data_IF_892297924925
#
_entry.id   IF_892297924925
#
_cell.length_a   1.000
_cell.length_b   1.000
_cell.length_c   1.000
_cell.angle_alpha   90.00
_cell.angle_beta   90.00
_cell.angle_gamma   90.00
#
_symmetry.space_group_name_H-M   'P 1'
#
loop_
_entity.id
_entity.type
_entity.pdbx_description
1 polymer ?
#
# COMPACT_ATOMS: atom_id res chain seq x y z
N UNK A 1 0.69 -4.26 -12.48
CA UNK A 1 1.15 -3.02 -11.19
C UNK A 1 0.36 -2.56 -10.48
N UNK A 2 -0.18 -3.30 -8.95
CA UNK A 2 -0.83 -2.51 -8.27
C UNK A 2 -0.12 -1.18 -7.95
N UNK A 3 -1.07 0.14 -7.61
CA UNK A 3 -0.17 0.99 -6.65
C UNK A 3 -0.82 1.43 -5.45
N UNK A 4 -0.09 1.38 -4.51
CA UNK A 4 -0.44 1.94 -3.51
C UNK A 4 -0.11 3.05 -2.95
N UNK A 5 -1.16 4.55 -2.79
CA UNK A 5 -0.50 5.77 -2.08
C UNK A 5 -0.63 6.29 -0.83
N UNK A 6 0.02 7.53 -1.48
CA UNK A 6 0.31 8.37 0.35
C UNK A 6 -0.83 8.72 0.87
N UNK A 7 -1.58 9.24 -0.30
CA UNK A 7 -3.14 9.79 0.26
C UNK A 7 -4.21 9.35 -0.23
N UNK A 8 -3.84 7.76 -0.45
CA UNK A 8 -4.95 6.49 -0.17
C UNK A 8 -5.63 7.31 -1.66
N UNK A 9 -5.72 7.85 -2.53
CA UNK A 9 -6.20 8.27 -3.68
C UNK A 9 -7.70 7.62 -3.78
N UNK A 10 -8.80 7.42 -2.39
CA UNK A 10 -9.59 6.83 -2.45
C UNK A 10 -10.94 7.85 -3.30
N UNK A 11 -11.64 7.44 -4.22
CA UNK A 11 -12.83 8.58 -3.82
C UNK A 11 -14.20 8.74 -2.62
N UNK A 12 -13.72 9.61 -2.51
CA UNK A 12 -14.14 10.02 -0.93
C UNK A 12 -15.97 9.67 -0.97
N UNK A 13 -16.58 10.15 -2.15
CA UNK A 13 -18.24 9.53 -2.24
C UNK A 13 -18.67 8.63 -2.25
N UNK A 14 -17.41 7.62 -2.38
CA UNK A 14 -17.72 6.44 -3.08
C UNK A 14 -17.96 5.04 -1.48
N UNK A 15 -18.21 4.41 -1.50
CA UNK A 15 -18.41 2.85 -0.47
C UNK A 15 -17.12 2.49 -0.61
N UNK A 16 -16.63 1.83 -0.07
CA UNK A 16 -15.52 0.72 1.04
C UNK A 16 -15.50 -0.24 -0.68
N UNK A 17 -16.73 -0.61 -0.30
CA UNK A 17 -16.66 -1.89 -1.65
C UNK A 17 -16.05 -1.33 -3.10
N UNK A 18 -17.37 -0.15 -3.40
CA UNK A 18 -17.04 0.46 -4.52
C UNK A 18 -15.57 0.83 -5.27
N UNK A 19 -15.22 1.50 -3.76
CA UNK A 19 -13.24 1.56 -4.30
C UNK A 19 -12.76 0.49 -4.56
N UNK A 20 -12.94 -0.66 -3.80
CA UNK A 20 -12.24 -1.73 -3.90
C UNK A 20 -12.48 -2.59 -5.56
N UNK A 21 -13.51 -2.35 -5.97
CA UNK A 21 -14.16 -2.48 -7.07
C UNK A 21 -13.52 -1.93 -8.58
N UNK A 22 -12.96 -0.51 -8.22
CA UNK A 22 -12.06 0.51 -9.00
C UNK A 22 -11.00 0.02 -9.66
N UNK A 23 -10.42 -1.07 -8.63
CA UNK A 23 -8.89 -2.01 -8.87
C UNK A 23 -9.57 -2.71 -10.24
N UNK A 24 -11.01 -2.98 -10.82
CA UNK A 24 -10.86 -3.94 -11.65
C UNK A 24 -10.92 -3.03 -13.27
N UNK A 25 -11.65 -1.79 -12.82
CA UNK A 25 -11.84 -0.89 -14.70
C UNK A 25 -10.79 -0.83 -15.23
N UNK A 26 -9.01 -1.38 -15.16
CA UNK A 26 -8.73 -0.95 -16.14
C UNK A 26 -8.13 -2.65 -16.94
N UNK A 27 -9.18 -3.75 -16.45
CA UNK A 27 -9.53 -4.63 -17.09
C UNK A 27 -10.52 -5.36 -17.54
N UNK A 28 -11.90 -4.38 -17.55
CA UNK A 28 -13.00 -4.33 -18.17
C UNK A 28 -13.19 -3.55 -19.25
N UNK A 29 -14.46 -4.18 -20.64
CA UNK A 29 -14.66 -3.15 -21.23
C UNK A 29 -15.09 -1.92 -20.99
N UNK A 30 -14.86 -0.50 -21.48
CA UNK A 30 -15.27 0.69 -20.83
C UNK A 30 -16.97 1.12 -20.87
N UNK A 31 -17.66 -0.04 -21.79
CA UNK A 31 -19.07 0.24 -21.11
C UNK A 31 -19.39 -0.76 -19.91
N UNK A 32 -19.02 -1.38 -19.37
CA UNK A 32 -19.25 -2.37 -18.10
C UNK A 32 -19.05 -1.28 -16.76
N UNK A 33 -18.54 -0.54 -16.50
CA UNK A 33 -18.15 0.52 -15.68
C UNK A 33 -19.21 1.25 -15.54
N UNK A 34 -19.48 1.81 -17.09
CA UNK A 34 -20.43 2.94 -16.97
C UNK A 34 -21.94 2.53 -16.97
N UNK A 35 -22.15 1.44 -16.29
CA UNK A 35 -23.56 1.02 -15.80
C UNK A 35 -23.79 0.25 -14.58
N UNK A 36 -22.12 0.12 -13.74
CA UNK A 36 -22.23 -0.54 -12.49
C UNK A 36 -22.37 -1.59 -12.16
N UNK A 37 -22.08 -2.40 -13.38
CA UNK A 37 -22.33 -3.71 -13.59
C UNK A 37 -20.86 -4.69 -13.18
N UNK A 38 -20.70 -5.02 -12.14
CA UNK A 38 -19.66 -6.00 -11.84
C UNK A 38 -20.32 -7.23 -11.10
N UNK A 39 -19.71 -8.53 -11.94
CA UNK A 39 -19.94 -9.88 -11.74
C UNK A 39 -19.63 -9.82 -10.24
N UNK A 40 -21.03 -10.87 -10.22
CA UNK A 40 -21.15 -11.56 -8.90
C UNK A 40 -19.71 -12.13 -8.72
N UNK A 41 -18.99 -12.56 -8.70
CA UNK A 41 -17.48 -12.89 -8.96
C UNK A 41 -16.15 -11.91 -8.35
N UNK A 42 -16.37 -11.25 -9.08
CA UNK A 42 -15.80 -9.41 -8.48
C UNK A 42 -16.54 -8.88 -7.65
N UNK A 43 -17.51 -8.74 -6.88
CA UNK A 43 -18.46 -8.44 -5.58
C UNK A 43 -17.55 -9.40 -4.50
N UNK A 44 -18.06 -10.68 -4.73
CA UNK A 44 -17.37 -12.03 -4.04
C UNK A 44 -15.97 -11.41 -3.47
N UNK A 45 -15.05 -11.12 -4.53
CA UNK A 45 -13.85 -11.19 -4.54
C UNK A 45 -13.61 -9.83 -3.70
N UNK A 46 -14.40 -9.02 -3.87
CA UNK A 46 -13.85 -7.33 -3.39
C UNK A 46 -14.21 -7.99 -1.61
N UNK A 47 -15.47 -8.54 -1.04
CA UNK A 47 -15.75 -9.10 0.14
C UNK A 47 -14.25 -9.92 0.37
N UNK A 48 -14.07 -10.68 0.12
CA UNK A 48 -12.56 -11.55 0.74
C UNK A 48 -11.44 -10.32 0.70
N UNK A 49 -11.29 -9.32 -0.16
CA UNK A 49 -10.14 -8.31 -0.02
C UNK A 49 -9.97 -7.79 0.70
N UNK A 50 -11.35 -7.13 1.36
CA UNK A 50 -11.87 -6.24 2.18
C UNK A 50 -11.45 -6.96 3.53
N UNK A 51 -12.25 -7.99 4.08
CA UNK A 51 -11.49 -9.06 4.76
C UNK A 51 -10.13 -9.70 5.05
N UNK A 52 -9.47 -9.56 3.84
CA UNK A 52 -7.92 -10.06 4.05
C UNK A 52 -7.23 -8.64 4.67
N UNK A 53 -7.65 -7.68 4.33
CA UNK A 53 -6.65 -6.06 4.78
C UNK A 53 -6.89 -6.17 6.34
N UNK A 54 -7.94 -6.68 6.95
CA UNK A 54 -8.57 -6.68 8.26
C UNK A 54 -9.36 -5.60 8.32
N UNK A 55 -10.40 -5.24 7.81
CA UNK A 55 -11.74 -4.31 7.81
C UNK A 55 -12.95 -5.33 7.61
N UNK A 56 -13.76 -5.34 8.67
CA UNK A 56 -14.91 -6.57 8.80
C UNK A 56 -15.63 -6.29 7.38
N UNK A 57 -16.40 -6.81 7.23
CA UNK A 57 -17.86 -7.00 6.00
C UNK A 57 -18.41 -6.03 5.73
N UNK A 58 -18.79 -5.37 7.38
CA UNK A 58 -19.74 -4.60 7.50
C UNK A 58 -19.28 -2.81 7.08
N UNK A 59 -17.85 -2.55 6.85
CA UNK A 59 -17.68 -1.73 6.23
C UNK A 59 -17.84 -1.47 5.06
N UNK A 60 -18.10 -2.38 4.44
CA UNK A 60 -18.02 -2.50 2.72
C UNK A 60 -19.15 -1.63 2.25
N UNK A 61 -20.30 -1.06 3.18
CA UNK A 61 -21.56 -0.18 2.63
C UNK A 61 -20.95 1.03 3.32
N UNK A 62 -19.88 1.32 3.93
CA UNK A 62 -19.14 2.66 4.74
C UNK A 62 -18.77 3.62 3.47
N UNK A 63 -18.82 4.92 3.09
CA UNK A 63 -17.84 6.09 2.45
C UNK A 63 -16.74 5.90 2.81
N UNK A 64 -15.83 6.26 1.94
CA UNK A 64 -14.56 7.01 2.04
C UNK A 64 -14.28 7.40 2.79
N UNK A 65 -14.84 8.51 2.77
CA UNK A 65 -14.69 9.86 3.94
C UNK A 65 -15.21 10.05 5.31
N UNK A 66 -15.75 8.48 5.39
CA UNK A 66 -16.15 8.21 6.93
C UNK A 66 -15.06 7.48 7.46
N UNK A 67 -14.11 7.16 7.06
CA UNK A 67 -12.83 5.95 7.07
C UNK A 67 -11.66 6.78 7.84
N UNK A 68 -11.10 6.03 8.82
CA UNK A 68 -9.67 7.06 9.69
C UNK A 68 -9.08 6.47 8.67
N UNK A 69 -7.77 7.16 8.84
CA UNK A 69 -6.52 7.26 8.08
C UNK A 69 -6.03 5.88 7.95
N UNK A 70 -5.54 4.75 8.45
CA UNK A 70 -5.39 3.71 8.33
C UNK A 70 -6.35 2.65 7.56
N UNK A 71 -7.59 2.78 7.90
CA UNK A 71 -9.06 2.34 7.67
C UNK A 71 -8.76 2.65 6.06
N UNK A 72 -8.38 3.70 5.43
CA UNK A 72 -8.67 4.27 4.03
C UNK A 72 -7.51 3.74 3.44
N UNK A 73 -6.44 3.19 3.90
CA UNK A 73 -4.77 2.68 3.58
C UNK A 73 -5.25 1.55 3.52
N UNK A 74 -5.79 0.44 4.12
CA UNK A 74 -6.22 -0.45 3.83
C UNK A 74 -6.97 -0.93 3.00
N UNK A 75 -7.96 -0.22 2.62
CA UNK A 75 -8.94 -0.02 1.09
C UNK A 75 -8.17 0.30 -0.14
N UNK A 76 -7.46 1.16 0.22
CA UNK A 76 -6.18 1.36 -0.85
C UNK A 76 -5.13 0.33 -1.27
N UNK A 77 -4.75 -0.77 -0.40
CA UNK A 77 -4.31 -1.68 -0.38
C UNK A 77 -5.34 -2.79 -1.11
N UNK A 78 -6.38 -3.05 -0.40
CA UNK A 78 -7.49 -3.96 -1.32
C UNK A 78 -7.89 -3.48 -2.67
N UNK A 79 -8.25 -2.41 -3.22
CA UNK A 79 -8.35 -2.30 -4.57
C UNK A 79 -6.79 -2.29 -5.41
N UNK A 80 -5.88 -2.69 -4.64
CA UNK A 80 -4.73 -2.44 -5.63
C UNK A 80 -4.79 -3.73 -6.06
N UNK A 81 -5.32 -5.15 -4.96
CA UNK A 81 -4.87 -6.10 -4.63
C UNK A 81 -6.06 -6.85 -5.82
N UNK A 82 -6.99 -5.84 -6.07
CA UNK A 82 -8.75 -6.59 -6.93
C UNK A 82 -7.59 -6.23 -8.18
N UNK A 83 -6.81 -5.24 -8.21
CA UNK A 83 -6.11 -5.53 -10.21
C UNK A 83 -5.30 -7.07 -10.22
N UNK A 84 -4.90 -7.83 -9.04
CA UNK A 84 -4.73 -9.06 -9.51
C UNK A 84 -3.27 -8.65 -10.01
N UNK A 85 -2.13 -7.82 -9.45
CA UNK A 85 -0.82 -7.67 -9.76
C UNK A 85 0.07 -8.56 -9.47
N UNK A 86 0.97 -8.58 -10.65
CA UNK A 86 2.33 -9.14 -10.57
C UNK A 86 3.77 -8.02 -9.52
N UNK A 87 3.22 -7.16 -9.12
CA UNK A 87 4.41 -6.10 -8.72
C UNK A 87 3.41 -5.12 -7.80
N UNK A 88 3.54 -5.32 -6.43
CA UNK A 88 3.27 -3.83 -6.28
C UNK A 88 4.07 -2.46 -5.76
N UNK A 89 3.90 -1.48 -5.74
CA UNK A 89 4.21 -0.05 -5.90
C UNK A 89 3.75 0.53 -4.55
N UNK A 90 4.09 0.96 -3.55
CA UNK A 90 3.78 1.55 -2.39
C UNK A 90 4.65 2.80 -1.77
N UNK A 91 3.48 3.98 -2.73
CA UNK A 91 4.47 5.64 -2.04
C UNK A 91 3.92 5.76 -0.83
N UNK A 92 5.28 5.93 -0.25
CA UNK A 92 5.10 6.56 1.49
C UNK A 92 3.39 5.99 1.77
N UNK A 93 3.00 4.70 2.15
CA UNK A 93 2.07 4.31 2.36
C UNK A 93 1.97 4.74 4.17
N UNK A 94 2.86 4.81 4.71
CA UNK A 94 2.68 5.27 6.36
C UNK A 94 3.21 6.32 6.60
N UNK A 95 3.04 7.63 5.85
CA UNK A 95 3.72 8.91 6.01
C UNK A 95 2.13 9.58 6.90
N UNK A 96 1.11 9.32 6.86
CA UNK A 96 0.18 10.49 7.23
C UNK A 96 -0.45 9.33 8.40
N UNK A 97 0.02 8.53 9.46
CA UNK A 97 -0.22 7.68 9.92
C UNK A 97 0.43 7.17 11.32
N UNK A 98 -0.28 7.19 12.67
CA UNK A 98 0.03 6.89 13.86
C UNK A 98 1.38 6.30 13.75
N UNK A 99 2.36 6.36 14.81
CA UNK A 99 3.49 4.86 14.54
C UNK A 99 2.59 3.54 15.04
N UNK A 100 1.75 3.09 15.80
CA UNK A 100 1.08 2.04 15.77
C UNK A 100 0.77 1.59 14.68
N UNK A 101 -0.05 2.08 14.06
CA UNK A 101 -1.21 2.20 12.70
C UNK A 101 0.23 1.85 11.37
N UNK A 102 0.93 2.51 11.34
CA UNK A 102 2.34 2.64 10.50
C UNK A 102 2.71 1.03 10.21
N UNK A 103 3.00 0.78 11.77
CA UNK A 103 3.57 -0.96 11.91
C UNK A 103 2.72 -1.97 11.15
N UNK A 104 1.25 -1.80 11.85
CA UNK A 104 0.45 -2.47 10.87
C UNK A 104 0.16 -2.87 9.39
N UNK A 105 0.42 -1.66 8.65
CA UNK A 105 0.12 -1.47 7.48
C UNK A 105 1.76 -1.76 6.80
N UNK A 106 2.68 -2.01 7.65
CA UNK A 106 3.73 -3.06 6.75
C UNK A 106 3.78 -4.02 6.70
N UNK A 107 3.40 -4.51 8.63
CA UNK A 107 3.02 -6.08 8.44
C UNK A 107 1.84 -6.66 7.85
N UNK A 108 0.76 -5.97 7.09
CA UNK A 108 -0.12 -6.45 6.20
C UNK A 108 0.42 -6.08 4.92
N UNK A 109 1.57 -5.30 4.46
CA UNK A 109 2.21 -5.12 3.18
C UNK A 109 3.12 -6.21 2.99
N UNK A 110 3.91 -7.06 4.27
CA UNK A 110 4.61 -8.18 4.49
C UNK A 110 3.86 -9.37 4.02
N UNK A 111 2.80 -9.52 5.22
CA UNK A 111 1.68 -10.77 4.94
C UNK A 111 1.45 -10.73 3.00
N UNK A 112 0.61 -9.81 2.42
CA UNK A 112 0.44 -9.74 1.24
C UNK A 112 1.43 -10.41 0.38
N UNK A 113 2.66 -9.33 0.34
CA UNK A 113 3.65 -10.06 -0.41
C UNK A 113 4.04 -11.91 0.01
N UNK A 114 4.13 -12.19 1.24
CA UNK A 114 3.73 -14.03 0.88
C UNK A 114 2.76 -14.58 1.24
N UNK A 115 1.97 -14.38 1.09
CA UNK A 115 1.01 -14.73 1.27
C UNK A 115 0.48 -15.13 -0.33
N UNK A 116 0.27 -14.23 -1.36
CA UNK A 116 0.27 -13.74 -2.33
C UNK A 116 1.66 -14.18 -3.59
N UNK A 117 2.69 -14.49 -3.05
CA UNK A 117 3.99 -14.62 -4.22
C UNK A 117 4.23 -13.23 -4.80
N UNK A 118 3.84 -12.21 -4.19
CA UNK A 118 3.63 -11.14 -5.05
C UNK A 118 4.83 -10.13 -4.41
N UNK A 119 5.79 -9.82 -5.18
CA UNK A 119 7.12 -8.73 -5.02
C UNK A 119 6.51 -7.54 -4.24
N UNK A 120 6.80 -6.36 -3.46
CA UNK A 120 6.26 -5.07 -2.88
C UNK A 120 7.37 -4.90 -2.97
N UNK A 121 7.47 -3.22 -3.74
CA UNK A 121 8.52 -2.23 -3.69
C UNK A 121 7.74 -0.57 -2.81
N UNK A 122 8.70 -0.62 -1.56
CA UNK A 122 8.11 0.48 -0.85
C UNK A 122 9.47 1.46 -0.43
N UNK A 123 8.45 2.82 -0.99
CA UNK A 123 9.06 4.21 -1.07
C UNK A 123 8.32 4.38 0.49
N UNK A 124 9.96 4.77 1.46
CA UNK A 124 9.36 5.04 2.64
C UNK A 124 10.54 6.10 3.28
N UNK A 125 10.52 7.25 4.50
CA UNK A 125 11.28 8.20 4.71
C UNK A 125 11.66 7.05 5.87
N UNK A 126 10.77 6.01 6.96
CA UNK A 126 11.46 5.77 8.46
C UNK A 126 12.13 4.60 7.96
N UNK A 127 13.21 4.62 8.56
CA UNK A 127 14.24 3.90 8.57
C UNK A 127 14.00 2.58 8.84
N UNK A 128 13.79 2.74 10.38
CA UNK A 128 13.05 1.66 11.31
C UNK A 128 12.55 0.78 10.55
N UNK A 129 11.22 1.32 10.45
CA UNK A 129 10.61 0.29 9.33
C UNK A 129 10.62 -0.15 8.44
N UNK A 130 12.10 1.24 7.41
CA UNK A 130 12.52 0.11 6.30
C UNK A 130 13.54 -1.66 6.54
N UNK A 131 13.84 -1.06 8.22
CA UNK A 131 15.00 -2.16 8.53
C UNK A 131 14.53 -3.17 8.91
N UNK A 132 13.53 -3.16 9.67
CA UNK A 132 12.50 -4.08 9.94
C UNK A 132 11.68 -5.08 9.19
N UNK A 133 11.25 -4.34 8.24
CA UNK A 133 10.26 -4.99 7.07
C UNK A 133 11.27 -5.51 5.79
N UNK A 134 11.91 -5.08 5.40
CA UNK A 134 12.46 -4.77 3.90
C UNK A 134 14.02 -6.18 4.18
N UNK A 135 13.87 -6.67 3.12
CA UNK A 135 14.64 -8.20 2.59
C UNK A 135 15.92 -7.31 2.26
N UNK A 136 15.47 -6.00 1.33
CA UNK A 136 16.61 -5.21 0.26
C UNK A 136 16.48 -4.18 0.65
N UNK A 137 17.64 -3.08 0.90
CA UNK A 137 16.97 -1.56 1.13
C UNK A 137 17.91 -1.11 0.02
N UNK A 138 17.27 0.08 -0.57
CA UNK A 138 18.23 0.74 -1.93
C UNK A 138 17.72 2.36 -1.35
N UNK A 139 19.26 2.35 -0.95
CA UNK A 139 19.11 4.13 -0.42
C UNK A 139 19.55 4.70 -1.31
N UNK A 140 18.92 5.93 -2.01
CA UNK A 140 19.01 6.97 -3.13
C UNK A 140 19.52 8.39 -2.60
N UNK A 141 20.01 9.03 -3.20
CA UNK A 141 20.03 10.70 -2.80
C UNK A 141 20.97 11.34 -3.97
N UNK A 142 19.99 12.53 -4.53
CA UNK A 142 20.56 13.09 -5.79
C UNK A 142 20.16 12.23 -6.87
N UNK A 143 19.39 11.05 -7.33
CA UNK A 143 19.19 10.55 -8.44
C UNK A 143 19.95 9.25 -8.26
N UNK A 144 21.23 9.77 -7.86
CA UNK A 144 22.06 8.02 -7.16
C UNK A 144 21.64 6.86 -6.55
N UNK A 145 22.22 5.74 -6.56
CA UNK A 145 22.29 5.08 -5.63
C UNK A 145 23.28 4.94 -4.92
N UNK A 146 23.05 4.93 -3.35
CA UNK A 146 24.11 5.84 -2.44
C UNK A 146 24.55 3.98 -1.58
N UNK A 147 23.42 3.13 -1.72
CA UNK A 147 23.09 2.10 -0.89
C UNK A 147 22.23 0.86 -1.70
N UNK A 148 22.96 -0.23 -1.94
CA UNK A 148 22.22 -1.62 -2.37
C UNK A 148 22.33 -2.74 -1.73
N UNK A 149 21.93 -3.29 -0.82
CA UNK A 149 21.76 -4.17 -0.08
C UNK A 149 21.01 -4.31 1.23
N UNK A 150 21.04 -5.89 2.00
CA UNK A 150 20.66 -6.25 3.59
C UNK A 150 20.18 -5.22 4.29
N UNK A 151 19.05 -5.17 5.29
CA UNK A 151 18.94 -3.99 6.12
C UNK A 151 20.67 -3.74 6.78
N UNK A 152 20.72 -5.27 7.63
CA UNK A 152 22.24 -5.73 8.43
C UNK A 152 23.16 -4.82 7.62
N UNK A 153 23.53 -4.91 6.64
CA UNK A 153 24.54 -3.91 5.75
C UNK A 153 24.67 -2.21 5.36
N UNK A 154 23.17 -1.87 6.70
CA UNK A 154 22.69 0.09 6.05
C UNK A 154 23.68 0.64 7.32
N UNK A 155 24.56 0.60 7.33
CA UNK A 155 25.78 1.52 8.22
C UNK A 155 25.46 3.20 8.32
N UNK A 156 25.49 3.74 9.56
CA UNK A 156 25.26 5.47 9.65
C UNK A 156 25.92 6.23 8.65
N UNK A 157 27.13 5.83 8.32
CA UNK A 157 27.80 6.27 7.05
C UNK A 157 26.63 6.47 5.70
N UNK A 158 26.06 5.28 5.31
CA UNK A 158 25.06 5.43 4.51
C UNK A 158 23.70 6.55 4.43
N UNK A 159 23.49 6.54 5.78
CA UNK A 159 22.47 6.99 6.39
C UNK A 159 22.31 8.82 5.91
N UNK A 160 23.94 9.25 6.79
CA UNK A 160 24.23 10.42 6.18
C UNK A 160 24.74 11.05 4.97
N UNK A 161 24.83 9.95 4.24
CA UNK A 161 25.51 10.03 2.84
C UNK A 161 23.85 10.60 1.76
N UNK A 162 22.41 9.57 2.38
CA UNK A 162 21.53 9.48 1.95
C UNK A 162 20.59 11.08 2.14
N UNK A 163 20.91 11.45 3.47
CA UNK A 163 20.04 12.32 4.20
C UNK A 163 20.68 13.83 4.14
N UNK A 164 22.24 13.81 3.69
CA UNK A 164 23.32 14.60 3.64
C UNK A 164 23.55 15.42 4.78
N UNK A 165 23.64 14.67 5.88
CA UNK A 165 24.09 15.33 7.40
C UNK A 165 23.92 14.32 8.69
N UNK A 166 23.72 14.83 9.28
CA UNK A 166 24.35 14.06 11.37
C UNK A 166 22.58 14.71 11.67
N UNK A 167 21.31 15.08 10.91
CA UNK A 167 19.86 15.44 11.11
C UNK A 167 19.40 14.25 10.71
N UNK A 168 18.99 13.12 10.58
CA UNK A 168 18.37 12.85 10.18
C UNK A 168 17.66 11.46 10.99
N UNK A 169 18.14 11.72 12.31
CA UNK A 169 17.75 11.14 13.56
C UNK A 169 16.55 12.06 14.24
N UNK A 170 16.07 13.06 13.59
CA UNK A 170 15.47 14.32 14.16
C UNK A 170 13.02 13.73 14.16
#
# INVERSE_FOLDING_TARGET
>A
IGMVFQEYNLVERLTVMENVLCGKLGRLPIWRPLFRKFSEQDISRAFDLIDSVGLSQEFASRRADALSGGQRQRVGIARALMQEPGLILADEPTSSLDPKTSVEIMELLDQVSREREVPVIVNIHNVDLARRFASRIIGMSAGQVIFDGPPEALQDKHLNEIYGGEDWQA
#
